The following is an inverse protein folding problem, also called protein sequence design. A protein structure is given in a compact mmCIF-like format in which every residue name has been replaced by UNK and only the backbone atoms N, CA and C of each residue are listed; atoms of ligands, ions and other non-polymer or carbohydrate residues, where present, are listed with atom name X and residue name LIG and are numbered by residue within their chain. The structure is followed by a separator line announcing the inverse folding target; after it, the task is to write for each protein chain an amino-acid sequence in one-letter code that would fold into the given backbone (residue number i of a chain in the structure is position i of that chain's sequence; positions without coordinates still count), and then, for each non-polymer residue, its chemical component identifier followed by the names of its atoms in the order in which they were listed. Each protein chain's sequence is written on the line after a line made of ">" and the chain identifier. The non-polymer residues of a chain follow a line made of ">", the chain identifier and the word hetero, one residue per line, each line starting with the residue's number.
data_IF_484471769567
#
_entry.id   IF_484471769567
#
_cell.length_a   1.000
_cell.length_b   1.000
_cell.length_c   1.000
_cell.angle_alpha   90.00
_cell.angle_beta   90.00
_cell.angle_gamma   90.00
#
_symmetry.space_group_name_H-M   'P 1'
#
loop_
_entity.id
_entity.type
_entity.pdbx_description
1 polymer ?
#
# COMPACT_ATOMS: atom_id res chain seq x y z
N UNK A 1 3.12 14.08 -18.96
CA UNK A 1 4.39 14.04 -19.73
C UNK A 1 5.24 13.22 -19.15
N UNK A 2 5.34 11.45 -19.45
CA UNK A 2 6.25 10.58 -18.56
C UNK A 2 7.54 11.01 -19.01
N UNK A 3 8.40 11.27 -18.95
CA UNK A 3 10.15 11.91 -18.41
C UNK A 3 10.30 10.50 -18.92
N UNK A 4 11.62 10.79 -19.53
CA UNK A 4 11.98 9.23 -20.53
C UNK A 4 13.62 9.52 -20.54
N UNK A 5 14.77 8.79 -20.67
CA UNK A 5 16.07 9.22 -20.10
C UNK A 5 16.99 10.01 -21.07
N UNK A 6 16.06 10.56 -22.09
CA UNK A 6 16.27 11.41 -22.85
C UNK A 6 15.78 12.89 -21.95
N UNK A 7 14.93 12.80 -21.11
CA UNK A 7 14.70 14.45 -20.55
C UNK A 7 15.26 14.18 -18.98
N UNK A 8 16.43 13.68 -18.71
CA UNK A 8 17.37 13.43 -17.78
C UNK A 8 18.84 14.12 -18.30
N UNK A 9 18.69 14.25 -19.87
CA UNK A 9 19.91 14.71 -20.68
C UNK A 9 19.62 16.27 -20.84
N UNK A 10 17.95 16.44 -20.59
CA UNK A 10 17.69 17.70 -22.02
C UNK A 10 17.76 18.89 -20.78
N UNK A 11 17.82 19.32 -19.69
CA UNK A 11 17.81 20.33 -19.17
C UNK A 11 16.58 21.43 -18.66
N UNK A 12 15.35 20.96 -19.11
CA UNK A 12 14.07 21.44 -18.39
C UNK A 12 13.84 20.27 -17.75
N UNK A 13 13.78 20.87 -16.09
CA UNK A 13 13.08 20.29 -15.09
C UNK A 13 12.76 21.61 -14.26
N UNK A 14 11.52 21.21 -13.15
CA UNK A 14 11.54 22.33 -12.65
C UNK A 14 11.87 22.75 -11.11
N UNK A 15 11.92 24.19 -10.86
CA UNK A 15 12.78 24.20 -9.10
C UNK A 15 12.43 22.88 -8.51
N UNK A 16 11.23 22.36 -7.84
CA UNK A 16 10.78 21.39 -7.71
C UNK A 16 11.17 20.46 -7.82
N UNK A 17 11.62 19.61 -8.84
CA UNK A 17 12.27 18.39 -9.01
C UNK A 17 13.58 18.66 -8.78
N UNK A 18 14.30 19.90 -9.01
CA UNK A 18 15.84 19.65 -8.76
C UNK A 18 16.06 19.20 -7.37
N UNK A 19 14.80 20.50 -6.62
CA UNK A 19 15.42 20.65 -5.08
C UNK A 19 15.02 18.72 -4.87
N UNK A 20 13.80 18.11 -4.76
CA UNK A 20 13.88 17.09 -4.48
C UNK A 20 14.88 15.93 -5.20
N UNK A 21 15.72 16.42 -6.32
CA UNK A 21 16.50 15.43 -6.88
C UNK A 21 17.71 15.59 -6.14
N UNK A 22 18.23 16.74 -5.48
CA UNK A 22 19.44 17.28 -4.47
C UNK A 22 19.27 16.39 -3.26
N UNK A 23 17.66 16.68 -2.52
CA UNK A 23 17.71 16.05 -1.40
C UNK A 23 17.75 14.12 -1.56
N UNK A 24 17.23 14.16 -2.95
CA UNK A 24 17.34 12.42 -2.99
C UNK A 24 19.01 12.09 -3.30
N UNK A 25 20.22 12.95 -3.72
CA UNK A 25 21.02 12.50 -3.78
C UNK A 25 21.61 12.47 -2.67
N UNK A 26 20.91 13.79 -1.31
CA UNK A 26 21.84 13.68 -0.04
C UNK A 26 21.69 12.23 0.77
N UNK A 27 19.74 12.10 0.52
CA UNK A 27 19.72 10.81 0.89
C UNK A 27 19.86 9.68 0.57
N UNK A 28 20.71 9.11 -0.71
CA UNK A 28 21.28 7.94 -1.62
C UNK A 28 22.44 8.21 -1.09
N UNK A 29 23.22 9.43 -0.85
CA UNK A 29 25.07 9.51 -0.39
C UNK A 29 24.65 9.33 0.96
N UNK A 30 23.65 9.52 2.13
CA UNK A 30 23.53 8.98 3.19
C UNK A 30 23.45 7.63 3.48
N UNK A 31 22.93 6.85 2.33
CA UNK A 31 22.35 5.80 2.63
C UNK A 31 23.79 4.51 2.30
N UNK A 32 24.68 5.13 1.07
CA UNK A 32 26.13 4.57 1.25
C UNK A 32 26.93 4.71 2.24
N UNK A 33 27.00 5.55 3.29
CA UNK A 33 27.66 5.32 4.29
C UNK A 33 27.01 4.81 5.62
N UNK A 34 25.61 3.94 5.28
CA UNK A 34 24.82 3.65 6.71
C UNK A 34 23.95 4.52 7.39
N UNK A 35 24.05 5.98 7.06
CA UNK A 35 23.57 6.82 8.28
C UNK A 35 22.07 7.29 7.96
N UNK A 36 21.73 6.62 6.80
CA UNK A 36 19.91 6.70 6.15
C UNK A 36 19.99 5.42 6.16
N UNK A 37 18.20 5.45 6.26
CA UNK A 37 17.87 4.21 6.33
C UNK A 37 17.65 3.68 4.81
N UNK A 38 17.84 2.24 4.05
CA UNK A 38 17.94 1.89 3.07
C UNK A 38 16.39 1.54 2.27
N UNK A 39 16.63 0.97 0.98
CA UNK A 39 15.50 0.21 0.44
C UNK A 39 14.96 -1.42 1.19
N UNK A 40 13.69 -1.77 1.34
CA UNK A 40 13.57 -2.94 2.03
C UNK A 40 14.57 -4.14 1.83
N UNK A 41 15.28 -3.91 0.93
CA UNK A 41 15.91 -5.58 1.23
C UNK A 41 17.72 -5.02 0.97
N UNK A 42 17.98 -6.31 1.82
CA UNK A 42 19.86 -6.02 1.93
C UNK A 42 20.60 -5.55 0.89
N UNK A 43 19.97 -5.90 -0.26
CA UNK A 43 20.93 -5.48 -2.02
C UNK A 43 20.51 -4.59 -2.27
N UNK A 44 19.25 -4.11 -1.94
CA UNK A 44 19.07 -2.62 -2.11
C UNK A 44 20.65 -1.60 -1.34
N UNK A 45 21.61 -2.08 -2.14
CA UNK A 45 22.80 -1.30 -1.09
C UNK A 45 23.11 -0.13 -2.70
N UNK A 46 23.71 0.87 -1.65
CA UNK A 46 23.99 2.14 -2.32
C UNK A 46 25.45 1.74 -2.36
N UNK A 47 26.26 1.71 -3.40
CA UNK A 47 27.69 1.72 -3.11
C UNK A 47 28.31 3.19 -3.39
N UNK A 48 29.37 3.38 -2.43
CA UNK A 48 29.94 4.54 -2.25
C UNK A 48 31.32 5.20 -3.13
N UNK A 49 29.88 5.19 -4.91
CA UNK A 49 30.61 5.63 -5.69
C UNK A 49 29.04 6.43 -6.41
N UNK A 50 29.59 7.47 -7.73
CA UNK A 50 28.44 8.25 -8.28
C UNK A 50 27.66 7.97 -8.81
N UNK A 51 27.92 6.63 -9.66
CA UNK A 51 26.60 5.62 -10.41
C UNK A 51 25.93 5.16 -9.63
N UNK A 52 25.96 4.13 -8.25
CA UNK A 52 25.03 3.94 -7.70
C UNK A 52 24.18 5.30 -6.93
N UNK A 53 24.94 5.98 -6.52
CA UNK A 53 24.05 7.21 -5.56
C UNK A 53 23.30 7.91 -6.49
N UNK A 54 23.77 8.38 -7.79
CA UNK A 54 22.90 9.09 -8.87
C UNK A 54 21.67 7.89 -8.65
N UNK A 55 22.06 6.72 -9.99
CA UNK A 55 21.21 5.42 -9.50
C UNK A 55 19.81 5.46 -8.39
N UNK A 56 20.12 5.16 -7.57
CA UNK A 56 19.41 5.40 -6.56
C UNK A 56 18.27 6.52 -5.99
N UNK A 57 19.09 7.76 -6.54
CA UNK A 57 18.19 9.65 -6.53
C UNK A 57 17.57 9.19 -7.30
N UNK A 58 17.64 8.90 -8.55
CA UNK A 58 16.67 8.85 -9.68
C UNK A 58 15.34 8.40 -9.22
N UNK A 59 15.16 7.35 -8.53
CA UNK A 59 14.07 6.86 -8.21
C UNK A 59 13.74 6.11 -6.35
N UNK A 60 14.07 7.42 -6.08
CA UNK A 60 14.05 7.11 -4.53
C UNK A 60 12.62 7.23 -4.14
N UNK A 61 11.99 8.12 -5.01
CA UNK A 61 10.46 8.51 -4.14
C UNK A 61 9.64 7.52 -5.08
N UNK A 62 9.96 6.57 -6.03
CA UNK A 62 9.01 5.39 -6.41
C UNK A 62 8.77 4.65 -5.62
N UNK A 63 7.56 4.05 -6.14
CA UNK A 63 6.97 2.43 -5.16
C UNK A 63 6.57 3.28 -3.67
N UNK A 64 5.26 3.18 -3.40
CA UNK A 64 4.96 3.61 -2.13
C UNK A 64 5.22 2.01 -0.97
N UNK A 65 6.03 1.75 -0.22
CA UNK A 65 6.06 0.70 0.73
C UNK A 65 5.79 0.99 2.42
N UNK A 66 5.96 -0.09 3.36
CA UNK A 66 6.38 0.03 4.60
C UNK A 66 7.17 1.50 4.98
N UNK A 67 6.96 2.48 5.52
CA UNK A 67 7.62 3.23 6.44
C UNK A 67 8.35 2.70 7.12
N UNK A 68 9.54 2.43 7.63
CA UNK A 68 10.56 1.75 8.74
C UNK A 68 10.06 2.98 10.08
N UNK A 69 9.33 2.92 10.68
CA UNK A 69 9.33 3.71 11.81
C UNK A 69 10.27 2.93 12.87
N UNK A 70 10.88 4.19 13.50
CA UNK A 70 11.92 3.92 14.72
C UNK A 70 10.88 2.79 15.36
N UNK A 71 10.30 2.81 15.53
CA UNK A 71 9.43 2.24 17.46
C UNK A 71 9.16 0.57 16.30
N UNK A 72 8.88 0.80 14.82
CA UNK A 72 8.57 -0.51 14.64
C UNK A 72 10.01 -1.47 13.93
N UNK A 73 11.08 -0.65 13.93
CA UNK A 73 12.46 -1.48 14.08
C UNK A 73 12.73 -1.64 15.31
N UNK A 74 12.74 -0.95 16.18
CA UNK A 74 12.88 -1.25 17.32
C UNK A 74 12.19 -2.79 17.97
N UNK A 75 11.01 -2.67 17.82
CA UNK A 75 10.20 -3.78 18.07
C UNK A 75 10.43 -5.20 17.67
N UNK A 76 10.68 -5.29 16.01
CA UNK A 76 10.62 -6.04 15.32
C UNK A 76 12.42 -6.97 15.92
N UNK A 77 13.26 -5.68 16.13
CA UNK A 77 15.08 -6.52 16.72
C UNK A 77 15.03 -6.84 18.11
N UNK A 78 13.79 -6.49 18.79
CA UNK A 78 14.11 -7.10 19.88
C UNK A 78 13.06 -7.95 20.19
N UNK A 79 12.16 -8.28 19.39
CA UNK A 79 11.13 -9.25 19.14
C UNK A 79 11.94 -10.78 19.47
N UNK A 80 11.02 -11.27 20.37
CA UNK A 80 10.95 -12.76 21.17
C UNK A 80 9.92 -12.96 20.86
N UNK A 81 10.46 -14.89 20.43
CA UNK A 81 9.52 -15.44 20.44
C UNK A 81 9.98 -16.51 20.58
N UNK A 82 9.02 -17.79 21.50
CA UNK A 82 9.24 -19.29 21.98
C UNK A 82 9.25 -19.89 20.84
N UNK A 83 9.65 -20.42 20.01
CA UNK A 83 9.18 -20.98 18.69
C UNK A 83 8.09 -22.36 18.76
N UNK A 84 9.08 -23.22 19.95
CA UNK A 84 8.45 -24.75 20.26
C UNK A 84 7.18 -24.05 20.98
N UNK A 85 7.06 -23.42 21.92
CA UNK A 85 5.49 -22.89 22.57
C UNK A 85 4.58 -21.99 21.42
N UNK A 86 5.12 -21.46 20.48
CA UNK A 86 4.45 -20.74 19.91
C UNK A 86 3.61 -21.57 18.22
N UNK A 87 4.13 -22.94 17.94
CA UNK A 87 3.81 -23.88 17.22
C UNK A 87 2.68 -24.82 17.75
N UNK A 88 2.99 -24.91 18.68
CA UNK A 88 1.73 -25.51 19.73
C UNK A 88 0.52 -25.12 20.21
N UNK A 89 0.63 -23.45 20.08
CA UNK A 89 -0.90 -22.63 20.54
C UNK A 89 -1.95 -23.34 19.34
N UNK A 90 -2.71 -23.71 20.31
CA UNK A 90 -4.27 -24.17 19.48
C UNK A 90 -5.32 -22.91 20.13
N UNK A 91 -4.88 -21.85 20.51
CA UNK A 91 -5.90 -20.81 21.00
C UNK A 91 -6.06 -19.60 19.92
N UNK A 92 -4.49 -19.68 19.70
CA UNK A 92 -3.86 -18.43 18.59
C UNK A 92 -4.50 -18.02 17.76
N UNK A 93 -5.45 -19.22 17.16
CA UNK A 93 -6.46 -18.55 16.10
C UNK A 93 -7.87 -17.61 16.57
N UNK A 94 -7.80 -18.11 17.82
CA UNK A 94 -9.07 -16.97 18.51
C UNK A 94 -8.44 -15.84 18.68
N UNK A 95 -7.00 -15.72 19.60
CA UNK A 95 -6.11 -14.42 19.68
C UNK A 95 -6.21 -13.63 18.47
N UNK A 96 -5.74 -14.30 17.43
CA UNK A 96 -5.68 -13.52 16.07
C UNK A 96 -7.36 -13.14 15.70
N UNK A 97 -8.50 -13.89 15.61
CA UNK A 97 -9.28 -12.98 15.85
C UNK A 97 -9.59 -11.93 17.02
N UNK A 98 -9.58 -11.98 18.29
CA UNK A 98 -9.93 -11.06 19.10
C UNK A 98 -9.06 -9.95 18.74
N UNK A 99 -7.65 -10.23 18.52
CA UNK A 99 -6.78 -8.79 17.96
C UNK A 99 -7.29 -8.19 16.81
N UNK A 100 -7.55 -8.57 16.06
CA UNK A 100 -7.88 -8.15 14.65
C UNK A 100 -9.09 -7.34 14.58
N UNK A 101 -10.31 -7.64 15.33
CA UNK A 101 -11.78 -7.64 15.72
C UNK A 101 -11.41 -6.01 16.78
N UNK A 102 -10.90 -6.20 17.17
CA UNK A 102 -10.33 -4.93 18.16
C UNK A 102 -9.78 -3.70 17.27
N UNK A 103 -8.58 -4.06 16.59
CA UNK A 103 -7.85 -3.43 15.78
C UNK A 103 -8.49 -3.16 14.37
N UNK A 104 -9.52 -3.36 13.91
CA UNK A 104 -10.01 -2.85 12.88
C UNK A 104 -11.87 -2.41 13.03
N UNK A 105 -11.81 -2.32 14.52
CA UNK A 105 -13.19 -1.78 15.06
C UNK A 105 -14.20 -0.44 14.65
N UNK A 106 -12.80 0.16 14.11
CA UNK A 106 -12.90 1.79 13.65
C UNK A 106 -12.78 1.53 11.34
N UNK A 107 -12.66 0.77 11.19
CA UNK A 107 -12.04 0.38 9.39
C UNK A 107 -13.47 -0.06 9.29
N UNK A 108 -14.17 -1.16 9.91
CA UNK A 108 -14.85 -1.64 9.09
C UNK A 108 -16.25 -1.88 9.52
N UNK A 109 -17.18 -1.67 8.87
CA UNK A 109 -18.66 -2.67 9.17
C UNK A 109 -18.52 -4.20 8.96
N UNK A 110 -18.93 -4.75 9.96
CA UNK A 110 -18.51 -6.14 9.26
C UNK A 110 -19.82 -6.81 9.00
N UNK A 111 -19.46 -8.20 8.62
CA UNK A 111 -20.73 -8.61 8.27
C UNK A 111 -20.55 -10.75 8.86
N UNK A 112 -21.62 -10.76 9.70
CA UNK A 112 -22.08 -11.87 10.35
C UNK A 112 -21.84 -13.68 9.41
N UNK A 113 -22.01 -12.97 8.09
CA UNK A 113 -21.56 -13.78 6.87
C UNK A 113 -20.03 -14.31 6.55
N UNK A 114 -19.25 -13.33 7.30
CA UNK A 114 -18.26 -13.68 7.17
C UNK A 114 -17.15 -13.99 8.39
N UNK A 115 -15.89 -14.96 8.05
CA UNK A 115 -15.47 -15.21 9.11
C UNK A 115 -14.07 -14.82 8.88
N UNK A 116 -13.29 -14.47 9.82
CA UNK A 116 -11.82 -14.37 9.80
C UNK A 116 -10.97 -15.23 9.91
N UNK A 117 -9.34 -15.28 8.59
CA UNK A 117 -9.09 -16.69 8.74
C UNK A 117 -7.42 -15.81 8.84
N UNK A 118 -6.67 -16.60 8.95
CA UNK A 118 -5.06 -16.24 8.78
C UNK A 118 -4.74 -16.40 7.37
N UNK A 119 -4.30 -15.55 6.97
CA UNK A 119 -3.63 -15.97 5.48
C UNK A 119 -2.04 -15.84 5.04
N UNK A 120 -1.41 -17.05 4.22
CA UNK A 120 -0.15 -16.70 3.94
C UNK A 120 -0.02 -15.70 2.92
N UNK A 121 -0.80 -15.33 2.24
CA UNK A 121 -0.06 -14.26 1.33
C UNK A 121 -1.99 -13.50 0.90
N UNK A 122 -1.80 -12.36 0.42
CA UNK A 122 -2.71 -11.81 -0.50
C UNK A 122 -3.29 -12.40 -2.07
N UNK A 123 -1.75 -13.15 -2.52
CA UNK A 123 -1.55 -13.49 -3.56
C UNK A 123 -2.32 -15.11 -3.53
N UNK A 124 -1.96 -15.58 -2.50
CA UNK A 124 -2.92 -17.29 -2.25
C UNK A 124 -4.21 -17.33 -2.38
N UNK A 125 -4.56 -16.18 -1.55
CA UNK A 125 -6.41 -15.49 -1.15
C UNK A 125 -6.72 -15.36 -2.74
N UNK A 126 -6.46 -14.63 -3.54
CA UNK A 126 -6.30 -13.84 -4.45
C UNK A 126 -6.25 -15.35 -5.81
N UNK A 127 -5.31 -16.07 -5.38
CA UNK A 127 -5.40 -17.22 -6.38
C UNK A 127 -6.21 -18.37 -6.00
N UNK A 128 -7.07 -18.69 -4.72
CA UNK A 128 -7.75 -19.56 -4.27
C UNK A 128 -9.56 -18.87 -5.03
N UNK A 129 -9.90 -17.49 -5.02
CA UNK A 129 -10.81 -16.62 -5.28
C UNK A 129 -10.87 -17.01 -7.57
N UNK A 130 -9.31 -16.72 -7.53
CA UNK A 130 -9.40 -16.92 -9.48
C UNK A 130 -9.77 -18.75 -9.43
N UNK A 131 -9.66 -19.55 -8.88
CA UNK A 131 -9.74 -20.85 -9.18
C UNK A 131 -10.94 -21.19 -9.11
N UNK A 132 -11.89 -20.32 -7.94
CA UNK A 132 -13.00 -20.97 -7.17
C UNK A 132 -14.08 -19.71 -8.40
N UNK A 133 -13.75 -19.08 -9.25
CA UNK A 133 -14.75 -18.39 -10.23
C UNK A 133 -13.90 -18.55 -11.61
N UNK A 134 -13.09 -19.45 -11.64
CA UNK A 134 -12.52 -19.59 -13.21
C UNK A 134 -13.86 -19.68 -14.13
N UNK A 135 -14.82 -19.65 -14.01
CA UNK A 135 -16.13 -19.84 -15.40
C UNK A 135 -16.49 -18.28 -14.88
N UNK A 136 -16.06 -17.48 -14.34
CA UNK A 136 -16.73 -16.18 -14.47
C UNK A 136 -15.45 -15.31 -15.41
N UNK A 137 -16.51 -14.19 -15.59
CA UNK A 137 -15.47 -13.41 -16.54
C UNK A 137 -14.93 -12.52 -15.11
N UNK A 138 -12.98 -12.02 -15.62
CA UNK A 138 -12.80 -11.12 -14.41
C UNK A 138 -12.64 -9.89 -14.79
N UNK A 139 -13.17 -8.32 -13.89
CA UNK A 139 -13.06 -8.09 -14.19
C UNK A 139 -12.35 -7.06 -12.75
N UNK A 140 -11.62 -5.46 -12.94
CA UNK A 140 -11.08 -5.14 -12.47
C UNK A 140 -11.16 -3.46 -12.94
N UNK A 141 -11.22 -2.41 -11.87
CA UNK A 141 -10.82 -1.04 -12.01
C UNK A 141 -9.24 -0.78 -12.96
N UNK A 142 -8.86 0.07 -14.02
CA UNK A 142 -7.99 0.59 -14.67
C UNK A 142 -6.80 0.88 -13.49
N UNK A 143 -7.29 1.55 -11.98
CA UNK A 143 -6.45 2.01 -11.06
C UNK A 143 -6.14 0.86 -10.33
N UNK A 144 -6.24 -0.08 -10.33
CA UNK A 144 -5.89 -1.82 -9.82
C UNK A 144 -4.84 -1.90 -9.27
N UNK A 145 -4.39 -2.21 -8.25
CA UNK A 145 -3.08 -2.68 -8.09
C UNK A 145 -2.98 -3.95 -8.67
N UNK A 146 -3.86 -5.29 -8.70
CA UNK A 146 -3.86 -6.26 -9.34
C UNK A 146 -4.15 -5.96 -10.99
N UNK A 147 -3.14 -5.83 -11.65
CA UNK A 147 -3.10 -5.31 -13.47
C UNK A 147 -3.21 -6.69 -13.64
N UNK A 148 -3.80 -6.60 -15.91
CA UNK A 148 -3.69 -7.65 -16.42
C UNK A 148 -2.31 -8.40 -16.84
N UNK A 149 -1.23 -8.07 -16.86
CA UNK A 149 -0.28 -8.73 -16.75
C UNK A 149 0.15 -9.79 -15.45
N UNK A 150 -0.19 -9.12 -14.22
CA UNK A 150 -0.13 -10.08 -13.02
C UNK A 150 -1.02 -10.91 -12.85
N UNK A 151 -2.52 -10.80 -13.67
CA UNK A 151 -3.27 -12.03 -13.72
C UNK A 151 -3.18 -12.73 -14.97
N UNK A 152 -2.67 -12.36 -16.01
CA UNK A 152 -1.94 -13.02 -16.71
C UNK A 152 -1.09 -14.76 -16.60
N UNK A 153 -0.16 -14.09 -15.88
CA UNK A 153 0.71 -15.27 -15.01
C UNK A 153 -0.38 -16.42 -14.41
N UNK A 154 -1.56 -16.11 -14.06
CA UNK A 154 -2.95 -16.97 -13.71
C UNK A 154 -3.32 -17.73 -14.30
N UNK A 155 -3.03 -17.39 -15.69
CA UNK A 155 -3.81 -17.45 -17.01
C UNK A 155 -5.02 -17.36 -16.59
N UNK A 156 -5.42 -15.69 -16.44
CA UNK A 156 -6.49 -15.35 -16.73
C UNK A 156 -6.43 -14.14 -17.17
N UNK A 157 -7.69 -13.77 -18.36
CA UNK A 157 -7.82 -12.51 -18.76
C UNK A 157 -8.73 -11.58 -18.13
N UNK A 158 -8.12 -10.54 -18.02
CA UNK A 158 -8.98 -9.19 -16.82
C UNK A 158 -9.37 -8.41 -18.25
N UNK A 159 -10.63 -8.11 -17.90
CA UNK A 159 -11.14 -6.75 -18.12
C UNK A 159 -11.84 -5.56 -17.92
N UNK A 160 -10.96 -4.45 -18.03
CA UNK A 160 -11.49 -3.06 -17.23
C UNK A 160 -13.25 -3.03 -17.02
N UNK A 161 -13.76 -2.71 -15.99
CA UNK A 161 -14.52 -1.72 -15.80
C UNK A 161 -14.44 -0.32 -15.55
N UNK A 162 -15.37 0.88 -15.85
CA UNK A 162 -15.24 2.12 -15.80
C UNK A 162 -16.23 2.30 -14.49
N UNK A 163 -17.66 1.82 -14.89
CA UNK A 163 -18.62 2.05 -14.12
C UNK A 163 -18.69 0.86 -13.43
N UNK A 164 -19.97 0.44 -12.34
CA UNK A 164 -20.82 -0.67 -11.67
C UNK A 164 -21.31 -1.06 -12.69
N UNK A 165 -21.82 -0.07 -13.72
CA UNK A 165 -23.10 -0.86 -14.45
C UNK A 165 -22.41 -1.88 -15.55
N UNK A 166 -21.13 -1.59 -15.89
CA UNK A 166 -20.25 -2.21 -17.00
C UNK A 166 -20.04 -4.06 -16.30
N UNK A 167 -21.22 -4.08 -15.13
CA UNK A 167 -20.95 -5.36 -14.13
C UNK A 167 -22.03 -6.21 -15.18
N UNK A 168 -21.53 -7.72 -15.12
CA UNK A 168 -22.73 -8.77 -15.42
C UNK A 168 -22.90 -9.90 -14.83
N UNK A 169 -23.96 -10.30 -14.62
CA UNK A 169 -24.00 -11.75 -13.51
C UNK A 169 -23.38 -12.71 -14.33
N UNK A 170 -21.92 -13.08 -15.12
CA UNK A 170 -21.17 -14.10 -14.89
C UNK A 170 -19.91 -13.36 -14.96
N UNK A 171 -19.62 -11.95 -14.30
CA UNK A 171 -18.78 -11.33 -13.72
C UNK A 171 -18.27 -12.50 -12.73
N UNK A 172 -16.97 -11.88 -12.21
CA UNK A 172 -16.40 -11.81 -11.06
C UNK A 172 -15.28 -10.02 -10.85
N UNK A 173 -15.54 -9.96 -9.86
CA UNK A 173 -14.71 -8.23 -9.35
C UNK A 173 -13.36 -8.50 -8.76
N UNK A 174 -12.50 -8.22 -8.58
CA UNK A 174 -11.42 -7.89 -7.92
C UNK A 174 -10.91 -6.76 -8.09
N UNK A 175 -10.91 -6.14 -6.90
CA UNK A 175 -10.88 -4.40 -6.66
C UNK A 175 -9.86 -4.11 -5.15
N UNK A 176 -8.66 -3.42 -5.54
CA UNK A 176 -8.11 -2.75 -4.28
C UNK A 176 -8.77 -1.87 -3.67
N UNK A 177 -9.54 -1.82 -2.33
CA UNK A 177 -9.72 -0.40 -1.91
C UNK A 177 -9.04 0.13 -0.39
N UNK A 178 -8.45 1.43 -0.26
CA UNK A 178 -8.56 1.99 -1.37
C UNK A 178 -8.10 1.70 -2.78
N UNK A 179 -7.92 2.10 -4.07
CA UNK A 179 -7.33 2.03 -5.07
C UNK A 179 -6.04 2.27 -5.41
N UNK A 180 -5.28 1.66 -5.91
CA UNK A 180 -4.07 1.54 -5.82
C UNK A 180 -3.04 3.11 -6.59
N UNK A 181 -4.19 3.41 -7.55
CA UNK A 181 -3.71 4.27 -8.47
C UNK A 181 -3.42 5.62 -7.99
N UNK A 182 -4.55 5.97 -7.07
CA UNK A 182 -5.17 7.63 -6.28
C UNK A 182 -5.31 7.16 -4.53
N UNK A 183 -4.83 6.39 -4.19
CA UNK A 183 -5.27 6.06 -2.65
C UNK A 183 -6.48 6.08 -2.39
N UNK A 184 -7.55 6.38 -3.62
CA UNK A 184 -9.03 6.49 -2.85
C UNK A 184 -9.75 5.77 -3.05
N UNK A 185 -10.97 5.62 -1.87
CA UNK A 185 -12.24 5.18 -2.34
C UNK A 185 -12.92 5.39 -2.92
N UNK A 186 -13.74 5.24 -4.05
CA UNK A 186 -14.63 5.45 -4.76
C UNK A 186 -15.38 5.71 -4.39
N UNK A 187 -16.40 6.91 -4.35
CA UNK A 187 -17.85 7.10 -4.05
C UNK A 187 -18.88 6.29 -4.96
N UNK A 188 -18.42 5.49 -6.05
CA UNK A 188 -19.24 4.42 -6.61
C UNK A 188 -18.61 3.16 -5.88
N UNK A 189 -18.11 3.02 -4.80
CA UNK A 189 -17.49 1.64 -4.26
C UNK A 189 -19.37 0.70 -3.56
N UNK A 190 -19.78 1.58 -2.78
CA UNK A 190 -21.02 1.00 -2.59
C UNK A 190 -22.07 0.40 -3.52
N UNK A 191 -21.76 1.34 -5.03
CA UNK A 191 -22.77 1.03 -5.20
C UNK A 191 -22.59 0.11 -6.45
N UNK A 192 -21.09 -0.46 -6.60
CA UNK A 192 -20.51 -1.37 -7.36
C UNK A 192 -21.01 -2.73 -6.24
N UNK A 193 -21.28 -3.00 -4.96
CA UNK A 193 -21.31 -3.82 -4.06
C UNK A 193 -22.39 -4.29 -3.80
N UNK A 194 -23.00 -3.20 -4.12
CA UNK A 194 -24.68 -3.67 -4.30
C UNK A 194 -25.46 -4.07 -5.64
N UNK A 195 -24.87 -3.52 -6.63
CA UNK A 195 -24.88 -4.25 -7.90
C UNK A 195 -24.66 -5.66 -8.07
N UNK A 196 -23.10 -5.84 -7.54
CA UNK A 196 -22.62 -7.05 -7.70
C UNK A 196 -23.53 -7.94 -6.44
N UNK A 197 -23.90 -7.60 -5.64
CA UNK A 197 -25.34 -8.56 -4.76
C UNK A 197 -26.58 -9.12 -5.71
N UNK A 198 -26.99 -7.61 -6.16
CA UNK A 198 -28.05 -7.81 -7.08
C UNK A 198 -28.00 -9.23 -7.88
N UNK A 199 -26.50 -9.01 -8.80
CA UNK A 199 -26.26 -10.30 -10.03
C UNK A 199 -25.78 -11.10 -9.28
N UNK A 200 -25.42 -11.20 -8.17
CA UNK A 200 -24.73 -13.03 -7.60
C UNK A 200 -24.02 -12.81 -7.94
N UNK A 201 -22.98 -11.67 -8.72
CA UNK A 201 -21.47 -11.66 -8.73
C UNK A 201 -20.41 -11.65 -7.53
N UNK A 202 -19.73 -12.40 -7.32
CA UNK A 202 -18.61 -12.25 -6.34
C UNK A 202 -17.52 -11.20 -6.66
N UNK A 203 -17.63 -10.89 -5.30
CA UNK A 203 -15.85 -9.81 -4.83
C UNK A 203 -14.87 -10.09 -4.39
N UNK A 204 -13.79 -10.19 -4.92
CA UNK A 204 -12.58 -9.92 -4.03
C UNK A 204 -12.19 -8.48 -3.99
N UNK A 205 -12.22 -8.19 -2.28
CA UNK A 205 -11.21 -7.24 -2.08
C UNK A 205 -10.21 -6.91 -1.09
N UNK A 206 -9.12 -6.35 -1.63
CA UNK A 206 -7.92 -6.01 -1.50
C UNK A 206 -7.67 -4.82 -0.58
N UNK A 207 -7.30 -5.03 0.81
CA UNK A 207 -7.31 -3.46 1.62
C UNK A 207 -5.75 -3.55 2.40
N UNK A 208 -5.06 -3.63 1.47
CA UNK A 208 -3.61 -3.50 1.66
C UNK A 208 -2.84 -1.89 1.95
N UNK A 209 -3.70 -0.99 1.93
CA UNK A 209 -3.47 0.13 1.76
C UNK A 209 -4.76 1.18 2.73
N UNK A 210 -5.41 0.11 3.81
CA UNK A 210 -6.50 0.70 4.05
C UNK A 210 -5.58 1.74 5.79
N UNK A 211 -5.22 1.05 6.31
CA UNK A 211 -4.24 1.74 7.32
C UNK A 211 -3.27 2.39 7.41
N UNK A 212 -3.25 3.18 5.84
CA UNK A 212 -2.35 4.41 5.82
C UNK A 212 -3.48 5.33 5.33
N UNK A 213 -4.63 5.61 5.42
CA UNK A 213 -5.60 6.57 4.92
C UNK A 213 -5.70 7.05 6.33
N UNK A 214 -5.87 8.68 6.22
CA UNK A 214 -6.22 9.41 7.11
C UNK A 214 -7.89 9.01 7.63
N UNK A 215 -8.78 8.92 6.69
CA UNK A 215 -10.41 8.17 6.90
C UNK A 215 -10.59 7.31 6.18
N UNK A 216 -10.66 5.60 6.99
CA UNK A 216 -11.14 5.10 6.05
C UNK A 216 -12.23 4.20 6.71
N UNK A 217 -13.17 3.67 6.28
CA UNK A 217 -14.70 3.16 6.98
C UNK A 217 -14.73 2.15 5.61
N UNK A 218 -15.32 1.30 5.55
CA UNK A 218 -15.45 0.08 4.21
C UNK A 218 -16.78 -0.76 5.23
N UNK A 219 -17.88 -0.98 4.17
CA UNK A 219 -19.19 -1.84 4.58
C UNK A 219 -18.83 -3.42 3.93
N UNK A 220 -18.40 -4.09 4.61
CA UNK A 220 -18.53 -5.63 4.62
C UNK A 220 -19.98 -6.30 4.71
N UNK A 221 -21.19 -5.54 4.57
CA UNK A 221 -22.34 -6.22 4.97
C UNK A 221 -22.64 -6.56 3.31
N UNK A 222 -22.37 -7.24 2.63
CA UNK A 222 -22.77 -7.41 1.24
C UNK A 222 -23.01 -8.57 0.88
N UNK A 223 -23.66 -9.12 0.35
CA UNK A 223 -24.07 -10.91 -0.28
C UNK A 223 -22.74 -11.38 -0.77
N UNK A 224 -22.17 -10.09 -2.51
CA UNK A 224 -21.64 -10.30 -2.86
C UNK A 224 -19.98 -10.43 -2.36
N UNK A 225 -19.76 -9.48 -1.32
CA UNK A 225 -18.60 -9.93 -0.84
C UNK A 225 -17.76 -11.55 -0.16
N UNK A 226 -16.72 -11.77 -1.06
CA UNK A 226 -16.61 -13.45 -1.11
C UNK A 226 -15.15 -13.26 -0.32
N UNK A 227 -14.23 -12.82 -0.60
CA UNK A 227 -13.05 -12.32 0.38
C UNK A 227 -12.36 -11.16 0.13
N UNK A 228 -12.04 -10.69 1.51
CA UNK A 228 -11.04 -9.07 1.61
C UNK A 228 -10.30 -10.09 2.54
N UNK A 229 -9.22 -9.00 2.32
CA UNK A 229 -7.57 -9.48 2.67
C UNK A 229 -7.15 -8.14 3.12
N UNK A 230 -6.13 -8.38 4.14
CA UNK A 230 -5.56 -7.76 4.77
C UNK A 230 -4.22 -7.89 5.33
N UNK A 231 -3.56 -7.51 4.52
CA UNK A 231 -1.79 -7.51 4.93
C UNK A 231 -1.22 -6.15 5.60
N UNK A 232 -0.48 -6.81 6.61
CA UNK A 232 0.10 -5.49 7.26
C UNK A 232 1.23 -5.32 6.97
N UNK A 233 1.69 -5.99 6.01
CA UNK A 233 3.39 -6.07 5.74
C UNK A 233 3.57 -4.49 4.50
N UNK A 234 2.06 -3.64 4.32
CA UNK A 234 2.53 -2.64 3.98
C UNK A 234 2.60 -0.90 4.95
N UNK A 235 1.85 -1.40 6.26
CA UNK A 235 1.69 -0.82 7.25
C UNK A 235 3.40 -0.67 7.79
N UNK A 236 3.81 -2.41 8.53
CA UNK A 236 4.93 -2.64 8.98
C UNK A 236 6.14 -3.29 8.20
N UNK A 237 7.62 -2.69 8.44
CA UNK A 237 8.33 -3.44 7.62
C UNK A 237 8.69 -5.22 7.51
N UNK A 238 7.51 -5.72 7.53
CA UNK A 238 7.70 -7.58 7.48
C UNK A 238 6.72 -8.05 6.26
N UNK A 239 7.40 -7.56 5.00
CA UNK A 239 6.83 -7.73 3.60
C UNK A 239 7.53 -9.19 3.18
N UNK A 240 8.42 -9.22 3.73
CA UNK A 240 9.58 -10.60 3.96
C UNK A 240 8.69 -11.91 4.55
N UNK A 241 7.91 -12.05 5.60
CA UNK A 241 6.94 -12.35 6.63
C UNK A 241 5.98 -13.50 6.00
N UNK A 242 5.64 -12.46 4.97
CA UNK A 242 4.55 -13.05 4.12
C UNK A 242 3.24 -13.52 5.30
N UNK A 243 2.84 -12.35 5.59
CA UNK A 243 1.24 -12.70 6.26
C UNK A 243 0.66 -11.93 6.45
N UNK A 244 -0.79 -12.46 6.77
CA UNK A 244 -1.87 -11.54 7.26
C UNK A 244 -3.20 -12.00 7.41
N UNK A 245 -4.22 -11.12 7.34
CA UNK A 245 -5.35 -12.31 7.49
C UNK A 245 -6.40 -11.91 6.30
N UNK A 246 -7.72 -12.85 5.78
CA UNK A 246 -8.93 -12.62 5.63
C UNK A 246 -10.15 -12.81 5.86
N UNK A 247 -10.93 -12.11 5.57
CA UNK A 247 -12.58 -12.67 5.80
C UNK A 247 -12.91 -13.44 4.70
N UNK A 248 -13.75 -14.37 4.80
CA UNK A 248 -14.06 -15.22 3.98
C UNK A 248 -15.49 -15.43 4.42
N UNK A 249 -16.34 -16.10 3.62
CA UNK A 249 -17.96 -16.90 3.53
C UNK A 249 -17.98 -17.66 4.72
N UNK A 250 -18.39 -17.63 5.69
CA UNK A 250 -18.66 -18.38 6.97
C UNK A 250 -18.83 -19.81 5.91
N UNK A 251 -19.92 -19.75 5.15
CA UNK A 251 -20.33 -21.08 4.67
C UNK A 251 -19.46 -21.87 3.88
N UNK A 252 -18.00 -21.31 3.55
CA UNK A 252 -17.05 -21.71 2.62
C UNK A 252 -15.71 -22.54 3.71
N UNK A 253 -15.87 -22.19 4.97
CA UNK A 253 -14.70 -22.58 5.73
C UNK A 253 -15.19 -23.94 6.89
N UNK A 254 -14.30 -24.60 6.78
CA UNK A 254 -13.59 -25.66 6.93
C UNK A 254 -12.91 -25.70 8.48
N UNK A 255 -12.96 -26.82 8.86
CA UNK A 255 -12.37 -26.96 10.85
C UNK A 255 -10.25 -26.75 10.14
N UNK A 256 -9.91 -27.65 8.83
CA UNK A 256 -8.66 -27.64 8.73
C UNK A 256 -8.34 -26.18 8.09
N UNK A 257 -9.27 -24.81 8.14
CA UNK A 257 -9.04 -23.65 7.47
C UNK A 257 -8.77 -23.13 8.85
N UNK A 258 -8.97 -23.04 9.73
CA UNK A 258 -8.62 -22.58 11.03
C UNK A 258 -7.32 -23.29 12.03
N UNK A 259 -7.03 -24.46 11.17
CA UNK A 259 -6.08 -25.06 12.10
C UNK A 259 -4.99 -25.03 11.43
N UNK A 260 -5.01 -24.93 9.82
CA UNK A 260 -3.40 -25.07 9.01
C UNK A 260 -2.87 -24.32 8.03
N UNK A 261 -3.95 -23.34 7.60
CA UNK A 261 -3.93 -22.05 6.49
C UNK A 261 -2.66 -21.72 6.91
N UNK A 262 -1.94 -21.52 7.58
CA UNK A 262 -0.81 -20.46 8.10
C UNK A 262 0.20 -21.30 8.92
N UNK A 263 1.34 -20.36 9.04
CA UNK A 263 2.49 -20.89 9.96
C UNK A 263 1.83 -19.53 11.23
N UNK A 264 1.90 -20.45 12.54
CA UNK A 264 1.83 -20.09 13.65
C UNK A 264 2.80 -19.30 14.33
N UNK A 265 4.15 -19.15 13.85
CA UNK A 265 5.11 -17.91 13.98
C UNK A 265 4.95 -16.64 13.49
N UNK A 266 4.15 -16.54 11.92
CA UNK A 266 4.07 -15.03 11.53
C UNK A 266 2.75 -14.68 12.30
N UNK A 267 1.87 -15.63 12.63
CA UNK A 267 0.33 -15.43 13.20
C UNK A 267 0.90 -14.47 14.65
N UNK A 268 1.55 -15.11 15.31
CA UNK A 268 2.00 -14.79 16.51
C UNK A 268 2.79 -13.40 16.65
N UNK A 269 3.26 -12.92 15.30
CA UNK A 269 3.79 -11.93 15.31
C UNK A 269 3.13 -10.61 14.85
N UNK A 270 1.97 -10.94 13.67
CA UNK A 270 0.65 -10.13 13.65
C UNK A 270 0.02 -9.53 14.91
N UNK A 271 -0.32 -10.71 15.44
CA UNK A 271 -0.79 -10.55 16.63
C UNK A 271 -0.58 -9.30 17.67
N UNK A 272 0.75 -9.62 17.93
CA UNK A 272 1.97 -8.42 18.84
C UNK A 272 1.91 -7.32 18.15
N UNK A 273 2.22 -7.42 17.03
CA UNK A 273 2.10 -5.97 15.89
C UNK A 273 1.10 -5.07 16.37
N UNK A 274 -0.31 -5.84 16.43
CA UNK A 274 -1.77 -5.18 16.38
C UNK A 274 -2.24 -4.76 17.64
N UNK A 275 -1.13 -5.51 18.76
CA UNK A 275 -1.37 -5.40 20.02
C UNK A 275 -0.69 -4.22 20.64
N UNK A 276 0.23 -4.13 19.83
CA UNK A 276 1.28 -3.03 20.45
C UNK A 276 1.10 -1.64 19.94
N UNK A 277 0.53 -1.49 18.48
CA UNK A 277 0.36 -0.63 17.52
C UNK A 277 -0.51 -0.52 16.91
N UNK A 278 -1.71 0.50 17.24
CA UNK A 278 -3.22 0.50 16.65
C UNK A 278 -3.09 0.44 15.22
N UNK A 279 -4.42 0.80 14.82
CA UNK A 279 -4.79 0.88 13.28
C UNK A 279 -4.06 2.26 12.57
N UNK A 280 -4.21 3.26 13.15
CA UNK A 280 -4.20 4.84 13.09
C UNK A 280 -2.93 4.81 13.53
N UNK A 281 -1.65 4.15 13.93
CA UNK A 281 -0.52 4.64 14.75
C UNK A 281 0.25 5.35 13.62
N UNK A 282 0.58 4.81 12.27
CA UNK A 282 0.80 5.59 11.21
C UNK A 282 0.47 7.26 11.26
N UNK A 283 -0.55 7.19 10.66
CA UNK A 283 -1.83 8.37 10.61
C UNK A 283 -1.44 9.59 12.02
N UNK A 284 -1.28 9.24 12.91
CA UNK A 284 -1.88 10.30 14.22
C UNK A 284 -0.04 10.81 13.86
N UNK A 285 1.32 9.78 13.85
CA UNK A 285 2.51 9.82 14.04
C UNK A 285 3.24 11.16 12.35
N UNK A 286 2.59 10.43 11.26
CA UNK A 286 2.88 10.71 9.91
C UNK A 286 2.25 11.93 9.77
N UNK A 287 0.63 12.04 10.02
CA UNK A 287 -0.25 13.06 9.26
C UNK A 287 0.61 14.63 9.11
N UNK A 288 0.54 14.99 10.77
CA UNK A 288 1.43 16.67 10.48
C UNK A 288 2.66 16.86 9.57
N UNK A 289 3.98 15.43 10.05
CA UNK A 289 4.95 15.19 9.00
C UNK A 289 4.46 15.67 7.44
N UNK A 290 3.34 14.36 6.48
CA UNK A 290 3.23 14.66 5.65
C UNK A 290 2.72 16.09 4.92
N UNK A 291 2.01 17.04 6.25
CA UNK A 291 1.39 18.26 5.72
C UNK A 291 1.98 18.96 5.85
N UNK A 292 3.23 18.81 6.67
CA UNK A 292 4.86 19.86 6.88
C UNK A 292 5.23 19.80 5.22
N UNK A 293 5.37 18.84 4.52
CA UNK A 293 6.38 18.51 2.89
C UNK A 293 5.33 18.57 1.91
N UNK A 294 4.24 18.63 2.32
CA UNK A 294 3.10 19.20 1.19
C UNK A 294 2.81 20.77 1.25
N UNK A 295 2.72 21.07 2.41
CA UNK A 295 3.01 22.54 2.14
C UNK A 295 4.26 23.66 1.67
N UNK A 296 5.39 22.67 2.11
CA UNK A 296 6.86 23.08 1.95
C UNK A 296 6.76 22.73 0.18
N UNK A 297 6.62 21.57 -0.41
CA UNK A 297 6.78 21.40 -2.13
C UNK A 297 5.67 22.27 -2.56
N UNK A 298 4.30 22.58 -2.57
CA UNK A 298 3.33 23.22 -2.94
C UNK A 298 2.18 21.79 -3.42
N UNK A 299 2.20 21.19 -2.97
CA UNK A 299 1.84 19.63 -3.23
C UNK A 299 0.22 19.27 -1.97
N UNK A 300 -0.43 18.71 -2.44
CA UNK A 300 -1.70 18.73 -2.01
C UNK A 300 -1.88 16.88 -1.26
N UNK A 301 -2.09 16.57 0.30
CA UNK A 301 -1.78 15.76 1.06
C UNK A 301 -2.77 14.85 0.12
N UNK A 302 -2.23 13.22 -0.02
CA UNK A 302 -3.75 12.50 -0.38
C UNK A 302 -4.10 11.42 0.76
N UNK A 303 -5.32 10.99 0.51
CA UNK A 303 -5.62 10.13 1.44
C UNK A 303 -4.72 9.32 2.23
N UNK A 304 -3.96 8.20 1.81
CA UNK A 304 -2.84 8.30 2.23
C UNK A 304 -1.92 8.72 2.67
N UNK A 305 -1.15 8.50 4.16
CA UNK A 305 -0.27 9.71 4.98
C UNK A 305 0.60 9.05 4.24
N UNK A 306 1.45 8.10 3.31
CA UNK A 306 2.39 7.83 2.82
C UNK A 306 2.90 8.84 1.56
N UNK A 307 1.58 9.84 1.01
CA UNK A 307 1.65 10.05 -0.20
C UNK A 307 0.99 11.50 -0.26
N UNK A 308 1.58 11.83 -1.75
CA UNK A 308 0.77 13.85 -2.17
C UNK A 308 0.30 13.72 -2.93
N UNK A 309 -0.74 14.05 -4.00
CA UNK A 309 -1.16 14.44 -4.97
C UNK A 309 0.11 15.81 -5.48
N UNK A 310 0.68 15.75 -6.84
CA UNK A 310 1.70 16.59 -7.37
C UNK A 310 1.41 16.64 -9.09
N UNK A 311 1.72 17.97 -9.57
CA UNK A 311 1.87 18.76 -10.40
C UNK A 311 2.23 17.60 -11.44
N UNK A 312 2.37 17.90 -13.01
CA UNK A 312 3.17 17.16 -14.37
C UNK A 312 4.46 17.26 -13.99
N UNK A 313 5.25 18.37 -13.19
CA UNK A 313 6.60 17.86 -12.85
C UNK A 313 7.12 17.08 -12.07
N UNK A 314 6.28 16.14 -11.57
CA UNK A 314 6.75 15.36 -11.01
C UNK A 314 6.36 13.87 -11.12
N UNK A 315 5.71 14.15 -12.07
CA UNK A 315 5.44 12.62 -13.00
C UNK A 315 6.40 11.51 -13.30
N UNK A 316 7.78 12.05 -13.05
CA UNK A 316 9.12 10.99 -13.39
C UNK A 316 8.96 10.17 -12.03
N UNK A 317 8.73 10.48 -10.81
CA UNK A 317 7.95 10.10 -9.85
C UNK A 317 7.16 9.21 -9.65
N UNK A 318 6.45 9.86 -9.82
CA UNK A 318 5.04 8.61 -9.94
C UNK A 318 5.30 7.76 -11.21
N UNK A 319 5.51 6.51 -10.33
CA UNK A 319 6.09 5.39 -11.41
C UNK A 319 5.44 3.93 -10.50
N UNK A 320 4.17 3.91 -10.82
CA UNK A 320 3.74 2.42 -10.80
C UNK A 320 4.05 2.06 -11.93
N UNK A 321 4.90 1.38 -12.46
CA UNK A 321 5.88 0.80 -14.03
C UNK A 321 4.54 0.49 -14.54
N UNK A 322 3.60 -0.31 -13.94
CA UNK A 322 2.65 -1.18 -14.66
C UNK A 322 1.36 -0.34 -14.91
N UNK A 323 0.74 0.69 -14.19
CA UNK A 323 0.09 1.70 -14.43
C UNK A 323 -0.28 2.96 -14.88
N UNK A 324 1.40 2.82 -15.49
CA UNK A 324 2.19 3.70 -16.53
C UNK A 324 2.04 3.01 -17.86
N UNK A 325 2.11 1.66 -17.81
CA UNK A 325 2.29 0.78 -19.36
C UNK A 325 0.65 0.54 -19.45
N UNK A 326 -0.12 0.37 -18.50
CA UNK A 326 -1.59 0.52 -19.23
C UNK A 326 -2.43 1.87 -19.39
N UNK A 327 -1.39 3.13 -19.22
CA UNK A 327 -1.99 4.06 -19.64
C UNK A 327 -2.53 5.28 -18.41
N UNK A 328 -2.21 4.97 -17.48
CA UNK A 328 -3.02 5.29 -16.24
C UNK A 328 -1.92 6.30 -15.59
N UNK A 329 -2.09 7.64 -15.97
CA UNK A 329 -1.16 8.76 -15.27
C UNK A 329 -1.35 9.08 -13.79
N UNK A 330 -1.14 8.60 -13.11
CA UNK A 330 -0.98 9.02 -11.68
C UNK A 330 -0.35 10.29 -10.68
N UNK A 331 -0.93 10.87 -10.76
CA UNK A 331 -0.98 12.53 -9.80
C UNK A 331 0.06 12.13 -8.85
N UNK A 332 0.07 11.02 -8.42
CA UNK A 332 0.62 10.78 -6.72
C UNK A 332 2.69 10.61 -6.18
N UNK A 333 3.32 11.12 -5.56
CA UNK A 333 4.27 11.30 -4.96
C UNK A 333 4.57 10.67 -3.42
N UNK A 334 5.50 9.77 -3.64
CA UNK A 334 5.35 9.06 -2.06
C UNK A 334 6.82 10.14 -1.42
N UNK A 335 6.33 10.39 -0.31
CA UNK A 335 7.07 10.95 0.66
C UNK A 335 7.49 10.16 1.94
N UNK A 336 7.77 8.91 1.33
CA UNK A 336 8.08 7.99 2.97
C UNK A 336 9.80 8.43 3.11
N UNK A 337 10.52 8.44 1.31
CA UNK A 337 11.87 9.23 2.04
C UNK A 337 12.40 10.28 2.50
N UNK A 338 11.22 11.17 2.31
CA UNK A 338 11.50 12.80 3.03
C UNK A 338 10.90 12.56 4.62
N UNK A 339 10.14 11.60 4.98
CA UNK A 339 9.64 11.22 6.48
C UNK A 339 10.58 10.50 6.81
N UNK A 340 11.22 9.57 6.81
CA UNK A 340 12.65 8.78 7.01
C UNK A 340 13.43 9.82 7.48
N UNK A 341 13.83 10.62 6.84
CA UNK A 341 14.99 11.18 6.69
C UNK A 341 14.58 13.00 7.00
N UNK A 342 13.75 13.10 8.02
CA UNK A 342 13.03 14.43 8.20
C UNK A 342 14.07 15.24 8.71
N UNK A 343 14.41 15.02 10.02
CA UNK A 343 15.19 15.58 10.54
C UNK A 343 16.88 15.97 9.78
N UNK A 344 17.41 14.91 9.42
CA UNK A 344 18.49 15.02 8.47
C UNK A 344 17.99 16.27 7.44
N UNK A 345 17.25 16.23 6.95
CA UNK A 345 16.97 17.34 5.36
C UNK A 345 16.96 18.58 6.11
N UNK A 346 16.33 18.84 7.51
CA UNK A 346 15.94 19.77 7.90
C UNK A 346 17.24 20.09 8.64
N UNK A 347 18.03 19.70 8.53
CA UNK A 347 19.71 20.17 9.72
C UNK A 347 20.33 20.64 7.96
N UNK A 348 19.90 19.71 7.22
CA UNK A 348 21.07 19.92 5.12
C UNK A 348 20.36 21.27 5.20
N UNK A 349 19.28 21.77 5.36
CA UNK A 349 17.97 22.60 4.60
C UNK A 349 18.76 24.27 5.51
N UNK A 350 19.13 23.59 6.89
CA UNK A 350 19.86 25.07 7.43
C UNK A 350 21.13 25.45 7.02
N UNK A 351 21.63 24.60 6.78
CA UNK A 351 23.13 24.66 6.97
C UNK A 351 23.21 25.26 5.16
N UNK A 352 22.64 24.73 4.19
CA UNK A 352 22.83 25.36 2.50
C UNK A 352 21.87 26.39 2.85
N UNK A 353 21.18 27.09 3.60
CA UNK A 353 20.14 28.25 3.57
C UNK A 353 19.44 28.15 2.58
N UNK A 354 18.68 27.01 2.54
CA UNK A 354 17.46 26.41 1.37
C UNK A 354 16.31 26.13 2.71
N UNK A 355 16.14 26.76 4.12
CA UNK A 355 15.54 26.20 5.16
C UNK A 355 13.74 27.11 4.91
N UNK A 356 14.40 28.15 4.26
CA UNK A 356 12.88 29.00 3.42
C UNK A 356 11.98 28.64 2.55
N UNK A 357 13.18 28.03 1.71
CA UNK A 357 12.41 27.88 0.21
C UNK A 357 11.12 27.24 0.38
N UNK A 358 9.97 27.53 -0.05
CA UNK A 358 8.60 27.10 -0.44
C UNK A 358 8.38 26.92 -1.98
N UNK A 359 7.44 25.93 -2.06
CA UNK A 359 6.68 26.18 -3.56
C UNK A 359 5.23 26.66 -3.11
N UNK A 360 5.18 27.12 -4.74
CA UNK A 360 3.78 27.63 -4.54
C UNK A 360 2.92 26.20 -5.18
N UNK A 361 1.38 25.90 -4.77
CA UNK A 361 0.90 25.69 -5.21
C UNK A 361 0.15 25.89 -6.44
N UNK A 362 0.40 24.78 -7.70
CA UNK A 362 0.08 25.61 -9.23
C UNK A 362 -1.22 25.24 -9.31
N UNK A 363 -2.02 26.45 -9.55
CA UNK A 363 -3.29 26.53 -9.59
C UNK A 363 -3.77 25.61 -11.24
N UNK A 364 -3.12 24.29 -11.37
CA UNK A 364 -3.43 23.47 -12.48
C UNK A 364 -4.99 22.43 -12.34
N UNK A 365 -5.95 22.76 -12.66
CA UNK A 365 -6.96 22.39 -13.18
C UNK A 365 -7.27 20.78 -12.54
N UNK A 366 -8.15 20.95 -11.41
CA UNK A 366 -8.91 19.87 -11.34
C UNK A 366 -9.86 19.46 -12.12
N UNK A 367 -9.75 18.78 -13.12
CA UNK A 367 -10.41 18.06 -13.88
C UNK A 367 -10.86 16.70 -12.89
N UNK A 368 -11.84 16.66 -13.05
CA UNK A 368 -13.06 15.57 -12.39
C UNK A 368 -12.64 14.11 -13.16
#
# INVERSE_FOLDING_TARGET
>A
MIYTEKHWTTLKRSSRFDFLFEIALLIANAQSYDKARRGERSWDKVEQNFQSVYGRAKYLYCDTRALRDPEYVAFLNEYKLNFYTAHQDYEQYDKLVESADKWLTNHFIPSDDLKLLPMPSTRDALIEFLQKNNHRKLRIHQQEYWNKTQLSHYRRTAEYFVTPDDINEKDCVVITLPLHGNFEVPSWSEQLLEKCSNKGVPVFIDCCWAWLQHEFRLNLNYPCVDTVTCTLGKMFPIEGFRNGFKFVKKKNVQKFDTLYSTNRIGNQLLIDLMDKFPADHMIKKYGPIQQFWCNRLGLWPAPSVHNSYCDNDLLWYSEHRMLAEDGVAQNVFCLIPLMENHDMILDYLKETKQDRLYFSKDLLNQAV
#
